data_IF_888897424565
#
_entry.id   IF_888897424565
#
_cell.length_a   1.000
_cell.length_b   1.000
_cell.length_c   1.000
_cell.angle_alpha   90.00
_cell.angle_beta   90.00
_cell.angle_gamma   90.00
#
_symmetry.space_group_name_H-M   'P 1'
#
loop_
_entity.id
_entity.type
_entity.pdbx_description
1 polymer ?
#
# COMPACT_ATOMS: atom_id res chain seq x y z
N UNK A 1 0.35 2.82 -22.06
CA UNK A 1 0.10 0.94 -21.85
C UNK A 1 0.10 0.92 -20.26
N UNK A 2 -0.20 0.64 -19.58
CA UNK A 2 -0.84 0.00 -18.50
C UNK A 2 0.31 -0.68 -17.46
N UNK A 3 1.13 -0.97 -16.70
CA UNK A 3 2.04 -1.63 -16.07
C UNK A 3 1.56 -2.04 -14.92
N UNK A 4 2.03 -2.90 -14.08
CA UNK A 4 1.98 -3.17 -12.96
C UNK A 4 3.05 -3.24 -12.40
N UNK A 5 3.74 -2.73 -11.42
CA UNK A 5 4.14 -2.48 -9.99
C UNK A 5 3.79 -3.38 -8.50
N UNK A 6 5.00 -4.13 -8.88
CA UNK A 6 4.71 -4.56 -7.14
C UNK A 6 5.32 -3.46 -6.29
N UNK A 7 4.68 -3.00 -5.20
CA UNK A 7 5.30 -1.58 -3.96
C UNK A 7 5.60 -2.33 -3.23
N UNK A 8 6.48 -2.30 -2.01
CA UNK A 8 6.49 -2.57 -0.65
C UNK A 8 5.95 -1.08 -0.26
N UNK A 9 5.31 -1.36 0.97
CA UNK A 9 4.61 0.18 1.71
C UNK A 9 4.84 -0.04 3.23
N UNK A 10 5.26 0.83 3.80
CA UNK A 10 4.88 0.65 5.29
C UNK A 10 3.59 1.70 5.68
N UNK A 11 2.48 1.44 6.34
CA UNK A 11 1.40 1.56 6.49
C UNK A 11 1.26 2.20 8.14
N UNK A 12 0.81 3.04 8.78
CA UNK A 12 0.98 3.74 9.93
C UNK A 12 -0.24 3.54 10.67
N UNK A 13 -1.09 2.84 11.91
CA UNK A 13 -2.20 3.09 12.05
C UNK A 13 -2.66 3.70 13.36
N UNK A 14 -3.24 4.97 13.05
CA UNK A 14 -3.38 5.75 14.62
C UNK A 14 -4.26 4.80 15.16
N UNK A 15 -3.84 4.30 16.27
CA UNK A 15 -4.35 4.13 17.37
C UNK A 15 -4.59 4.14 18.66
N UNK A 16 -4.94 4.00 19.72
CA UNK A 16 -4.34 4.20 21.23
C UNK A 16 -2.63 4.47 21.14
N UNK A 17 -2.23 3.65 20.34
CA UNK A 17 -0.68 2.75 20.07
C UNK A 17 -0.57 3.22 18.70
N UNK A 18 0.46 3.74 18.60
CA UNK A 18 0.97 3.42 16.73
C UNK A 18 1.09 2.08 16.39
N UNK A 19 0.65 1.53 15.44
CA UNK A 19 1.20 0.35 15.11
C UNK A 19 1.09 0.21 13.38
N UNK A 20 2.28 -0.32 12.98
CA UNK A 20 2.81 -0.32 11.49
C UNK A 20 2.59 -1.81 11.17
N UNK A 21 2.22 -1.44 9.40
CA UNK A 21 2.18 -2.47 8.95
C UNK A 21 3.19 -2.37 7.41
N UNK A 22 3.48 -3.63 7.21
CA UNK A 22 4.29 -3.69 6.26
C UNK A 22 3.10 -4.39 5.44
N UNK A 23 3.32 -4.00 3.75
CA UNK A 23 2.65 -4.51 2.94
C UNK A 23 2.78 -4.27 1.77
N UNK A 24 2.97 -5.59 0.64
CA UNK A 24 3.48 -5.43 -0.69
C UNK A 24 2.08 -5.53 -1.45
N UNK A 25 1.51 -4.44 -2.56
CA UNK A 25 0.84 -4.27 -3.12
C UNK A 25 0.81 -4.78 -4.53
N UNK A 26 0.30 -4.77 -5.21
CA UNK A 26 0.66 -5.22 -6.95
C UNK A 26 0.00 -3.72 -7.26
N UNK A 27 -0.18 -2.57 -8.21
CA UNK A 27 -0.37 -1.62 -8.26
C UNK A 27 -0.66 -1.45 -9.75
N UNK A 28 -1.61 -1.21 -10.77
CA UNK A 28 -1.66 -1.15 -12.52
C UNK A 28 -1.49 0.90 -12.38
N UNK A 29 -0.59 1.08 -13.11
CA UNK A 29 -0.23 2.64 -13.63
C UNK A 29 0.09 2.60 -14.71
N UNK A 30 -0.19 3.95 -15.45
CA UNK A 30 0.25 4.16 -17.03
C UNK A 30 2.16 4.55 -16.28
N UNK A 31 2.64 5.21 -15.80
CA UNK A 31 3.61 5.86 -15.63
C UNK A 31 4.09 6.08 -13.84
N UNK A 32 5.52 5.20 -13.63
CA UNK A 32 5.80 5.60 -12.35
C UNK A 32 5.68 6.62 -11.20
N UNK A 33 5.45 8.01 -12.32
CA UNK A 33 5.37 9.55 -11.76
C UNK A 33 3.97 9.19 -10.53
N UNK A 34 3.34 8.15 -11.04
CA UNK A 34 1.67 8.00 -10.19
C UNK A 34 1.91 7.05 -9.08
N UNK A 35 3.26 6.79 -9.29
CA UNK A 35 3.16 5.96 -8.09
C UNK A 35 2.44 6.18 -6.88
N UNK A 36 2.62 7.37 -6.09
CA UNK A 36 2.88 8.56 -4.86
C UNK A 36 1.26 8.16 -4.76
N UNK A 37 0.62 8.74 -5.80
CA UNK A 37 -1.06 9.04 -5.75
C UNK A 37 -1.72 7.77 -5.22
N UNK A 38 -1.77 6.68 -6.55
CA UNK A 38 -1.83 5.42 -6.14
C UNK A 38 -1.75 4.75 -5.23
N UNK A 39 -0.50 4.86 -4.25
CA UNK A 39 -0.72 4.78 -3.15
C UNK A 39 -1.54 4.83 -2.03
N UNK A 40 -1.47 6.43 -1.90
CA UNK A 40 -2.57 6.98 -1.33
C UNK A 40 -3.94 7.07 -1.39
N UNK A 41 -4.08 6.66 -2.95
CA UNK A 41 -5.35 5.84 -3.22
C UNK A 41 -5.78 4.40 -2.88
N UNK A 42 -4.79 3.71 -2.65
CA UNK A 42 -4.88 2.25 -1.63
C UNK A 42 -5.18 2.51 -0.73
N UNK A 43 -4.40 3.55 0.12
CA UNK A 43 -4.67 3.90 1.37
C UNK A 43 -6.00 4.23 2.18
N UNK A 44 -6.49 5.23 0.89
CA UNK A 44 -7.73 5.67 0.93
C UNK A 44 -8.68 4.09 0.92
N UNK A 45 -8.45 3.24 0.47
CA UNK A 45 -9.47 2.30 0.45
C UNK A 45 -9.84 1.57 1.89
N UNK A 46 -8.49 1.58 2.38
CA UNK A 46 -8.09 0.31 3.56
C UNK A 46 -9.00 1.51 4.60
N UNK A 47 -8.61 2.75 4.01
CA UNK A 47 -9.22 3.72 5.63
C UNK A 47 -11.03 3.93 5.72
N UNK A 48 -11.56 3.59 3.80
CA UNK A 48 -13.28 3.19 4.13
C UNK A 48 -13.37 1.69 4.53
N UNK A 49 -12.60 0.68 4.81
CA UNK A 49 -12.99 -0.37 5.72
C UNK A 49 -12.61 0.02 7.40
N UNK A 50 -11.95 0.90 7.59
CA UNK A 50 -11.93 0.77 9.32
C UNK A 50 -12.64 1.20 9.73
N UNK A 51 -12.87 1.64 11.08
CA UNK A 51 -14.06 1.90 12.18
C UNK A 51 -13.90 3.57 11.80
N UNK A 52 -14.60 4.33 12.65
CA UNK A 52 -14.47 5.92 12.62
C UNK A 52 -13.54 6.38 13.67
N UNK A 53 -13.32 5.49 14.51
CA UNK A 53 -12.02 6.26 15.47
C UNK A 53 -10.87 5.48 15.35
N UNK A 54 -10.10 5.12 13.95
CA UNK A 54 -9.12 4.03 13.81
C UNK A 54 -8.42 4.90 12.26
N UNK A 55 -7.67 5.24 12.31
CA UNK A 55 -6.91 6.05 11.03
C UNK A 55 -5.62 5.35 10.50
N UNK A 56 -5.35 5.29 9.02
CA UNK A 56 -4.41 4.37 8.69
C UNK A 56 -3.86 5.74 7.60
N UNK A 57 -2.22 5.95 7.67
CA UNK A 57 -1.67 6.86 6.35
C UNK A 57 -0.59 5.83 6.05
N UNK A 58 -0.05 5.95 4.20
CA UNK A 58 0.80 5.92 3.83
C UNK A 58 2.36 6.21 5.08
N UNK A 59 2.73 5.62 5.96
CA UNK A 59 4.07 6.32 6.31
C UNK A 59 5.30 6.10 5.37
N UNK A 60 6.02 5.35 4.70
CA UNK A 60 6.94 5.12 3.83
C UNK A 60 6.40 4.14 2.48
N UNK A 61 6.89 4.52 1.55
CA UNK A 61 7.22 3.81 -0.20
C UNK A 61 8.77 3.14 0.29
N UNK A 62 8.94 1.74 0.52
CA UNK A 62 10.29 1.37 0.91
C UNK A 62 10.99 1.32 -0.45
N UNK A 63 10.37 -0.04 -1.65
CA UNK A 63 10.75 0.14 -2.73
C UNK A 63 9.58 -0.35 -3.96
N UNK A 64 9.99 -0.01 -5.30
CA UNK A 64 9.10 -0.76 -6.10
C UNK A 64 9.70 -1.66 -7.23
N UNK A 65 9.11 -2.35 -7.95
CA UNK A 65 9.72 -3.18 -9.02
C UNK A 65 8.76 -3.45 -10.33
N UNK A 66 8.88 -3.66 -11.52
CA UNK A 66 8.13 -3.89 -12.31
C UNK A 66 7.80 -5.29 -12.01
N UNK A 67 6.61 -5.45 -12.00
CA UNK A 67 5.51 -6.71 -12.12
C UNK A 67 5.50 -7.61 -13.60
N UNK A 68 5.54 -8.91 -13.38
CA UNK A 68 5.36 -9.79 -14.93
C UNK A 68 3.98 -10.18 -14.66
N UNK A 69 3.33 -9.98 -13.47
CA UNK A 69 2.25 -10.67 -13.50
C UNK A 69 1.10 -9.52 -14.10
N UNK A 70 -0.07 -10.46 -14.15
CA UNK A 70 -1.05 -9.70 -15.03
C UNK A 70 -2.25 -9.28 -14.05
N UNK A 71 -3.47 -8.57 -14.24
CA UNK A 71 -4.40 -8.47 -13.49
C UNK A 71 -5.28 -8.81 -14.15
N UNK A 72 -6.69 -8.97 -13.39
CA UNK A 72 -7.91 -9.15 -13.68
C UNK A 72 -8.53 -7.29 -14.57
N UNK A 73 -9.35 -7.47 -15.44
CA UNK A 73 -9.65 -6.36 -16.19
C UNK A 73 -10.11 -5.12 -15.17
N UNK A 74 -10.73 -5.75 -13.92
CA UNK A 74 -11.39 -5.07 -12.83
C UNK A 74 -10.81 -4.57 -11.81
N UNK A 75 -9.36 -5.01 -11.84
CA UNK A 75 -8.86 -5.20 -10.50
C UNK A 75 -7.88 -3.57 -10.71
N UNK A 76 -7.40 -2.61 -10.33
CA UNK A 76 -6.21 -1.41 -10.28
C UNK A 76 -5.16 -1.83 -8.94
N UNK A 77 -5.68 -2.71 -7.89
CA UNK A 77 -4.48 -3.39 -6.62
C UNK A 77 -5.18 -4.49 -6.49
N UNK A 78 -4.41 -5.24 -5.98
CA UNK A 78 -4.35 -6.74 -5.65
C UNK A 78 -3.08 -6.44 -4.18
N UNK A 79 -3.35 -6.75 -2.79
CA UNK A 79 -2.74 -7.12 -2.21
C UNK A 79 -1.92 -8.77 -2.11
N UNK A 80 -0.64 -9.00 -1.66
CA UNK A 80 0.06 -9.85 -2.38
C UNK A 80 0.59 -10.60 -0.45
N UNK A 81 0.81 -9.53 0.22
CA UNK A 81 1.23 -10.18 1.44
C UNK A 81 0.82 -8.64 2.63
N UNK A 82 0.47 -8.70 3.79
CA UNK A 82 0.17 -7.87 5.05
C UNK A 82 0.89 -8.25 5.69
N UNK A 83 1.98 -7.87 7.07
CA UNK A 83 2.12 -7.94 8.22
C UNK A 83 2.29 -7.21 9.44
N UNK A 84 1.71 -7.11 10.32
CA UNK A 84 1.85 -5.84 11.56
C UNK A 84 3.51 -6.15 12.19
N UNK A 85 4.22 -4.75 11.85
CA UNK A 85 5.63 -5.19 12.40
C UNK A 85 5.36 -3.74 13.63
N UNK A 86 6.82 -4.33 14.54
CA UNK A 86 7.33 -3.37 15.61
C UNK A 86 7.80 -2.11 15.06
N UNK A 87 7.72 -1.20 15.67
CA UNK A 87 8.27 0.15 15.62
C UNK A 87 9.75 0.18 15.28
N UNK A 88 10.55 -0.72 16.02
CA UNK A 88 12.02 -1.15 15.99
C UNK A 88 12.49 -1.92 14.22
N UNK A 89 11.41 -2.09 13.81
CA UNK A 89 11.93 -2.57 12.65
C UNK A 89 11.66 -2.05 11.48
N UNK A 90 11.54 -0.74 11.77
CA UNK A 90 11.09 0.52 10.58
C UNK A 90 12.54 1.42 10.18
N UNK A 91 13.60 0.34 10.29
CA UNK A 91 14.66 1.19 10.64
C UNK A 91 15.43 1.82 9.23
#
# INVERSE_FOLDING_TARGET
MKQIYSVKMILKYKTDVSIYEEDIVLIEMESIDELKDKCLEYVDLIQEDLNDHEFVELHEIVNWNLASEKFDSSMNFKEVYSEFIDEDEIA
#
